data_IF_872147778178
#
_entry.id   IF_872147778178
#
_cell.length_a   1.000
_cell.length_b   1.000
_cell.length_c   1.000
_cell.angle_alpha   90.00
_cell.angle_beta   90.00
_cell.angle_gamma   90.00
#
_symmetry.space_group_name_H-M   'P 1'
#
loop_
_entity.id
_entity.type
_entity.pdbx_description
1 polymer ?
#
# COMPACT_ATOMS: atom_id res chain seq x y z
N UNK A 1 9.59 -25.68 -3.77
CA UNK A 1 9.55 -24.62 -4.11
C UNK A 1 9.46 -23.86 -2.09
N UNK A 2 10.21 -22.81 -2.34
CA UNK A 2 10.58 -22.56 -0.70
C UNK A 2 9.02 -21.62 -0.33
N UNK A 3 8.86 -21.70 1.30
CA UNK A 3 7.78 -21.59 1.95
C UNK A 3 8.01 -19.90 2.12
N UNK A 4 6.81 -19.29 2.78
CA UNK A 4 6.69 -17.17 2.46
C UNK A 4 6.02 -17.42 3.99
N UNK A 5 6.73 -16.41 4.78
CA UNK A 5 6.23 -16.02 6.03
C UNK A 5 5.85 -14.39 6.11
N UNK A 6 4.84 -13.75 5.66
CA UNK A 6 5.12 -12.15 5.71
C UNK A 6 4.70 -11.59 7.39
N UNK A 7 5.77 -10.71 7.72
CA UNK A 7 5.69 -10.19 9.06
C UNK A 7 4.96 -8.99 8.73
N UNK A 8 3.62 -8.59 9.31
CA UNK A 8 2.63 -8.22 8.72
C UNK A 8 2.45 -6.79 10.28
N UNK A 9 1.76 -5.72 10.00
CA UNK A 9 0.98 -4.89 10.96
C UNK A 9 -0.88 -4.72 10.59
N UNK A 10 -1.28 -4.76 10.73
CA UNK A 10 -2.61 -4.85 9.95
C UNK A 10 -3.39 -3.69 9.15
N UNK A 11 -3.05 -2.24 9.70
CA UNK A 11 -3.37 -1.20 9.17
C UNK A 11 -2.52 -0.70 8.03
N UNK A 12 -0.71 -1.76 7.93
CA UNK A 12 0.12 -1.28 7.01
C UNK A 12 0.06 -1.19 5.41
N UNK A 13 -0.14 0.20 4.86
CA UNK A 13 -0.32 -0.11 3.39
C UNK A 13 0.93 -0.89 2.97
N UNK A 14 2.13 -0.81 2.90
CA UNK A 14 3.48 -1.18 2.56
C UNK A 14 3.11 -2.86 2.50
N UNK A 15 2.76 -3.25 3.72
CA UNK A 15 2.58 -4.89 4.25
C UNK A 15 1.43 -5.49 2.94
N UNK A 16 0.65 -4.44 2.60
CA UNK A 16 -0.39 -4.46 1.81
C UNK A 16 -0.30 -4.99 0.19
N UNK A 17 0.96 -4.30 0.27
CA UNK A 17 1.18 -3.71 -0.97
C UNK A 17 1.85 -5.55 -1.69
N UNK A 18 2.50 -5.91 -0.67
CA UNK A 18 3.16 -7.41 -0.97
C UNK A 18 1.99 -8.53 -0.64
N UNK A 19 1.29 -8.44 -0.04
CA UNK A 19 0.01 -9.22 0.28
C UNK A 19 -0.84 -9.28 -1.22
N UNK A 20 -0.75 -8.07 -1.79
CA UNK A 20 -1.60 -8.19 -2.78
C UNK A 20 -0.56 -8.84 -3.84
N UNK A 21 0.81 -8.21 -4.47
CA UNK A 21 1.69 -9.36 -5.15
C UNK A 21 1.62 -10.81 -5.04
N UNK A 22 1.29 -10.87 -4.01
CA UNK A 22 1.56 -12.72 -3.56
C UNK A 22 0.07 -13.20 -3.96
N UNK A 23 -0.77 -12.22 -3.55
CA UNK A 23 -2.25 -12.75 -3.63
C UNK A 23 -2.07 -13.24 -5.51
N UNK A 24 -1.69 -11.92 -6.22
CA UNK A 24 -1.99 -12.27 -7.90
C UNK A 24 -1.37 -13.12 -8.24
N UNK A 25 0.00 -13.29 -7.56
CA UNK A 25 0.97 -13.94 -8.20
C UNK A 25 0.97 -15.80 -7.83
N UNK A 26 -0.38 -15.86 -7.19
CA UNK A 26 -0.83 -17.04 -6.72
C UNK A 26 -0.28 -17.75 -5.69
N UNK A 27 1.14 -16.91 -5.16
CA UNK A 27 2.27 -17.52 -4.04
C UNK A 27 1.30 -17.88 -2.72
N UNK A 28 1.49 -19.14 -2.36
CA UNK A 28 0.67 -19.15 -0.82
C UNK A 28 1.75 -18.93 0.45
N UNK A 29 1.22 -18.01 1.54
CA UNK A 29 2.30 -17.63 2.23
C UNK A 29 1.48 -17.67 3.58
N UNK A 30 2.12 -17.83 4.97
CA UNK A 30 1.62 -17.07 6.53
C UNK A 30 1.77 -15.90 6.08
N UNK A 31 0.78 -15.07 7.23
CA UNK A 31 1.07 -14.05 7.88
C UNK A 31 1.12 -14.24 9.65
N UNK A 32 2.19 -13.29 9.89
CA UNK A 32 2.54 -13.38 11.34
C UNK A 32 2.76 -11.72 11.73
N UNK A 33 1.73 -11.18 12.42
CA UNK A 33 1.20 -9.91 12.81
C UNK A 33 2.16 -9.44 14.13
N UNK A 34 2.73 -8.12 13.82
CA UNK A 34 3.35 -7.74 14.85
C UNK A 34 2.61 -6.70 15.63
N UNK A 35 2.78 -6.32 16.61
CA UNK A 35 2.66 -5.02 17.22
C UNK A 35 4.04 -3.75 17.12
N UNK A 36 3.81 -2.91 16.33
CA UNK A 36 4.77 -1.59 16.28
C UNK A 36 4.67 -0.56 17.43
N UNK A 37 3.74 -0.69 18.33
CA UNK A 37 3.82 -0.31 19.47
C UNK A 37 4.98 -0.39 20.70
N UNK A 38 4.45 -1.54 20.89
CA UNK A 38 5.11 -2.78 21.44
C UNK A 38 5.97 -4.04 20.92
N UNK A 39 7.06 -3.18 19.98
CA UNK A 39 8.04 -4.56 18.95
C UNK A 39 8.91 -5.55 20.35
N UNK A 40 8.16 -6.20 19.86
CA UNK A 40 9.18 -7.65 20.35
C UNK A 40 10.18 -7.88 20.08
N UNK A 41 11.47 -8.39 20.57
CA UNK A 41 12.67 -8.69 20.70
C UNK A 41 13.06 -9.58 19.50
N UNK A 42 12.10 -10.79 18.91
CA UNK A 42 12.47 -11.38 17.81
C UNK A 42 12.12 -10.97 16.29
N UNK A 43 11.71 -9.67 16.50
CA UNK A 43 11.15 -8.79 15.21
C UNK A 43 11.96 -7.98 14.87
N UNK A 44 12.58 -6.91 16.11
CA UNK A 44 14.37 -6.20 15.87
C UNK A 44 15.09 -7.19 15.91
N UNK A 45 15.29 -8.15 15.79
CA UNK A 45 16.45 -9.05 15.47
C UNK A 45 16.26 -9.03 13.69
N UNK A 46 15.10 -9.90 13.42
CA UNK A 46 14.77 -9.85 12.18
C UNK A 46 14.91 -8.35 10.70
N UNK A 47 14.17 -7.63 11.04
CA UNK A 47 14.02 -6.07 11.49
C UNK A 47 15.10 -4.99 11.40
N UNK A 48 15.97 -4.85 10.19
CA UNK A 48 17.38 -4.10 10.65
C UNK A 48 16.33 -2.51 10.51
N UNK A 49 15.29 -2.19 10.42
CA UNK A 49 15.06 -0.42 10.27
C UNK A 49 13.80 -0.83 11.28
N UNK A 50 13.43 -2.10 12.02
CA UNK A 50 12.22 -2.09 13.03
C UNK A 50 10.78 -1.40 12.46
N UNK A 51 10.68 -1.73 11.03
CA UNK A 51 9.30 -1.89 10.13
C UNK A 51 8.98 -3.14 9.46
N UNK A 52 7.74 -2.85 9.04
CA UNK A 52 6.99 -3.82 8.24
C UNK A 52 6.94 -3.31 6.59
N UNK A 53 6.52 -4.26 5.44
CA UNK A 53 7.02 -5.68 5.66
C UNK A 53 8.35 -6.26 5.80
N UNK A 54 8.64 -7.65 6.34
CA UNK A 54 9.41 -8.59 5.90
C UNK A 54 8.18 -9.81 5.93
N UNK A 55 9.64 -10.19 4.45
CA UNK A 55 9.09 -11.60 3.84
C UNK A 55 10.46 -12.66 4.50
N UNK A 56 10.09 -13.45 4.91
CA UNK A 56 10.91 -14.65 5.14
C UNK A 56 10.87 -15.44 4.21
N UNK A 57 11.66 -15.96 3.85
CA UNK A 57 11.95 -16.82 2.25
C UNK A 57 12.48 -18.23 3.26
N UNK A 58 12.24 -19.28 3.16
CA UNK A 58 12.61 -20.27 3.71
C UNK A 58 12.45 -21.39 2.40
N UNK A 59 14.16 -21.87 2.16
CA UNK A 59 14.30 -22.48 1.07
C UNK A 59 15.24 -24.03 1.74
N UNK A 60 15.38 -25.21 1.61
CA UNK A 60 15.54 -26.31 2.32
C UNK A 60 16.41 -25.47 3.57
N UNK A 61 17.57 -25.38 4.18
CA UNK A 61 18.08 -25.08 5.20
C UNK A 61 18.37 -23.60 5.70
N UNK A 62 18.03 -23.00 3.94
CA UNK A 62 18.41 -21.59 4.20
C UNK A 62 17.06 -20.85 4.59
N UNK A 63 17.49 -19.55 5.50
CA UNK A 63 16.53 -18.57 5.76
C UNK A 63 17.03 -17.43 5.52
N UNK A 64 16.26 -16.40 4.81
CA UNK A 64 16.03 -14.96 4.49
C UNK A 64 15.30 -14.24 4.55
N UNK A 65 15.65 -13.43 5.29
CA UNK A 65 15.04 -11.98 5.69
C UNK A 65 14.47 -10.95 4.51
N UNK A 66 14.21 -11.10 3.61
CA UNK A 66 13.71 -9.63 2.60
C UNK A 66 12.74 -8.11 3.35
N UNK A 67 12.90 -6.99 3.29
CA UNK A 67 12.75 -5.69 4.07
C UNK A 67 12.70 -5.02 2.66
N UNK A 68 11.70 -3.75 2.51
CA UNK A 68 11.66 -3.28 1.45
C UNK A 68 10.26 -3.47 0.55
N UNK A 69 9.27 -3.13 0.48
CA UNK A 69 8.02 -3.71 -0.07
C UNK A 69 8.11 -4.08 -1.46
N UNK A 70 8.95 -2.86 -2.19
CA UNK A 70 9.44 -2.83 -3.62
C UNK A 70 10.13 -3.91 -4.11
N UNK A 71 11.37 -4.17 -2.76
CA UNK A 71 12.45 -5.46 -3.02
C UNK A 71 11.53 -6.83 -2.53
N UNK A 72 10.86 -6.83 -2.28
CA UNK A 72 9.88 -8.20 -2.24
C UNK A 72 8.94 -8.38 -3.32
N UNK A 73 8.38 -7.11 -3.83
CA UNK A 73 7.70 -7.43 -4.78
C UNK A 73 8.40 -7.60 -5.93
N UNK A 74 9.20 -6.99 -6.24
CA UNK A 74 10.62 -7.28 -7.35
C UNK A 74 10.88 -9.08 -7.44
N UNK A 75 11.19 -9.45 -6.17
CA UNK A 75 11.49 -10.61 -5.77
C UNK A 75 10.53 -11.78 -5.82
N UNK A 76 9.23 -11.43 -5.65
CA UNK A 76 7.73 -12.38 -5.92
C UNK A 76 7.84 -12.50 -7.43
N UNK A 77 7.68 -11.09 -8.27
CA UNK A 77 7.92 -11.43 -9.76
C UNK A 77 8.10 -11.97 -9.97
N UNK A 78 9.91 -12.21 -10.06
CA UNK A 78 10.73 -12.93 -10.03
C UNK A 78 10.96 -14.33 -10.60
N UNK A 79 10.73 -14.77 -9.24
CA UNK A 79 10.54 -16.04 -9.16
C UNK A 79 9.10 -16.72 -9.09
N UNK A 80 8.37 -16.29 -10.04
CA UNK A 80 7.15 -16.67 -10.67
C UNK A 80 6.52 -16.44 -12.00
N UNK A 81 5.81 -17.45 -12.29
CA UNK A 81 5.71 -17.44 -14.04
C UNK A 81 4.79 -15.88 -14.61
N UNK A 82 4.83 -15.23 -15.56
CA UNK A 82 4.39 -14.03 -15.88
C UNK A 82 4.83 -12.84 -15.35
N UNK A 83 5.59 -11.88 -15.76
CA UNK A 83 6.08 -10.82 -15.30
C UNK A 83 5.14 -9.47 -15.33
N UNK A 84 5.06 -8.64 -13.86
CA UNK A 84 4.29 -7.86 -13.51
C UNK A 84 5.44 -6.22 -14.11
N UNK A 85 6.78 -6.53 -14.64
CA UNK A 85 7.11 -5.92 -14.73
C UNK A 85 7.31 -5.63 -16.32
N UNK A 86 7.60 -4.74 -17.21
CA UNK A 86 7.85 -4.15 -18.65
C UNK A 86 9.19 -5.19 -18.87
N UNK A 87 9.42 -6.32 -20.09
CA UNK A 87 10.28 -6.41 -20.83
C UNK A 87 11.63 -5.08 -20.96
N UNK A 88 11.27 -4.30 -21.52
CA UNK A 88 12.08 -3.25 -22.06
C UNK A 88 12.82 -2.72 -20.63
N UNK A 89 14.27 -2.54 -20.85
CA UNK A 89 14.40 -1.92 -19.47
C UNK A 89 14.31 -0.29 -18.95
N UNK A 90 14.00 0.56 -20.50
CA UNK A 90 13.43 1.78 -19.54
C UNK A 90 12.19 2.34 -19.37
N UNK A 91 11.01 1.26 -20.01
CA UNK A 91 9.81 0.70 -19.10
C UNK A 91 9.50 0.19 -17.98
N UNK A 92 10.75 -0.63 -17.79
CA UNK A 92 11.09 -1.16 -16.36
C UNK A 92 11.39 0.15 -15.46
N UNK A 93 12.45 0.69 -15.61
CA UNK A 93 12.79 1.76 -15.15
C UNK A 93 11.69 2.99 -14.39
N UNK A 94 11.04 3.32 -15.36
CA UNK A 94 9.76 4.39 -15.55
C UNK A 94 9.08 3.83 -14.13
N UNK A 95 8.56 2.56 -14.20
CA UNK A 95 7.98 1.34 -13.44
C UNK A 95 8.12 2.05 -11.78
N UNK A 96 9.24 1.48 -12.09
CA UNK A 96 9.99 1.62 -10.59
C UNK A 96 9.84 2.83 -9.77
N UNK A 97 10.05 4.08 -10.79
CA UNK A 97 9.88 5.51 -10.45
C UNK A 97 8.66 5.66 -10.08
N UNK A 98 7.47 5.20 -10.53
CA UNK A 98 6.52 5.04 -10.23
C UNK A 98 5.57 4.50 -8.78
N UNK A 99 6.60 3.50 -9.12
CA UNK A 99 6.66 2.46 -7.57
C UNK A 99 6.77 3.58 -6.28
N UNK A 100 8.21 4.05 -6.39
CA UNK A 100 9.04 5.26 -5.97
C UNK A 100 7.62 6.56 -5.37
N UNK A 101 7.09 6.89 -6.68
CA UNK A 101 6.28 7.75 -5.86
C UNK A 101 5.21 7.63 -5.77
N UNK A 102 4.48 6.47 -5.75
CA UNK A 102 3.42 5.92 -4.88
C UNK A 102 3.67 5.89 -3.43
N UNK A 103 4.81 5.29 -3.17
CA UNK A 103 5.68 5.16 -1.71
C UNK A 103 5.86 6.93 -1.28
N UNK A 104 6.33 8.13 -2.03
CA UNK A 104 6.07 9.27 -1.73
C UNK A 104 4.48 9.51 -0.89
N UNK A 105 3.64 9.05 -2.07
CA UNK A 105 1.96 9.78 -1.74
C UNK A 105 1.53 8.71 -0.89
N UNK A 106 2.09 7.70 -0.44
CA UNK A 106 1.38 7.21 0.43
C UNK A 106 1.93 7.73 2.11
N UNK A 107 3.47 8.75 2.09
CA UNK A 107 3.62 9.32 3.40
C UNK A 107 2.59 10.44 3.34
N UNK A 108 2.18 11.53 1.95
CA UNK A 108 1.78 12.37 2.48
C UNK A 108 0.35 12.00 2.47
N UNK A 109 -0.22 10.95 2.33
CA UNK A 109 -1.48 10.47 2.59
C UNK A 109 -1.92 10.06 3.66
N UNK A 110 -0.53 9.54 4.40
CA UNK A 110 -0.89 9.19 6.44
C UNK A 110 -0.91 10.42 6.83
N UNK A 111 0.14 11.68 6.25
CA UNK A 111 -0.08 12.87 6.88
C UNK A 111 -1.23 13.60 7.13
N UNK A 112 -2.04 13.32 5.88
CA UNK A 112 -3.43 13.75 5.55
C UNK A 112 -4.03 13.18 6.61
N UNK A 113 -4.43 11.89 6.47
CA UNK A 113 -5.10 11.31 7.71
C UNK A 113 -4.75 11.49 9.26
N UNK A 114 -3.43 11.68 9.61
CA UNK A 114 -3.03 11.75 10.68
C UNK A 114 -2.88 13.35 11.63
N UNK A 115 -2.75 13.82 10.84
CA UNK A 115 -2.36 15.69 10.97
C UNK A 115 -3.58 16.56 11.84
N UNK A 116 -3.34 17.67 12.25
CA UNK A 116 -4.27 18.83 12.23
C UNK A 116 -4.82 19.18 11.07
N UNK A 117 -5.94 19.96 10.91
CA UNK A 117 -6.53 20.74 9.86
C UNK A 117 -5.47 21.08 8.63
N UNK A 118 -5.14 22.19 9.34
CA UNK A 118 -3.91 22.64 8.48
C UNK A 118 -2.92 22.03 7.47
N UNK A 119 -2.10 21.09 8.00
CA UNK A 119 -1.54 20.11 7.73
C UNK A 119 -1.93 19.39 7.10
N UNK A 120 -2.91 18.61 7.50
CA UNK A 120 -3.80 17.97 6.38
C UNK A 120 -4.40 18.30 5.19
N UNK A 121 -4.57 19.51 5.54
CA UNK A 121 -5.01 20.55 4.22
C UNK A 121 -3.91 20.48 2.94
N UNK A 122 -2.40 20.93 3.44
CA UNK A 122 -1.31 20.73 2.52
C UNK A 122 -1.06 19.55 2.57
N UNK A 123 -1.12 18.47 2.82
CA UNK A 123 -0.47 17.11 2.40
C UNK A 123 -1.56 16.70 1.81
N UNK A 124 -3.00 16.96 1.59
CA UNK A 124 -4.15 16.42 0.49
C UNK A 124 -4.00 17.21 -0.78
N UNK A 125 -3.10 18.38 -0.76
CA UNK A 125 -2.61 19.31 -2.08
C UNK A 125 -1.59 18.55 -2.42
N UNK A 126 -0.37 18.19 -1.87
CA UNK A 126 0.85 17.65 -2.02
C UNK A 126 0.33 16.54 -3.03
N UNK A 127 -0.05 15.66 -2.15
CA UNK A 127 -0.35 14.22 -2.43
C UNK A 127 -1.46 14.69 -4.27
N UNK A 128 -2.17 15.38 -4.31
CA UNK A 128 -3.03 15.46 -5.41
C UNK A 128 -2.13 15.92 -6.42
N UNK A 129 -1.02 16.69 -6.38
CA UNK A 129 -0.25 17.10 -7.49
C UNK A 129 0.69 15.87 -7.57
N UNK A 130 0.81 15.04 -6.95
CA UNK A 130 1.90 13.64 -7.60
C UNK A 130 0.61 12.80 -8.22
N UNK A 131 -0.50 12.66 -7.71
CA UNK A 131 -1.79 11.69 -8.69
C UNK A 131 -1.80 12.91 -9.83
N UNK A 132 -1.93 13.17 -10.11
CA UNK A 132 -1.73 14.05 -11.32
C UNK A 132 -0.66 13.22 -12.51
N UNK A 133 0.17 12.78 -12.23
CA UNK A 133 1.37 12.49 -12.35
C UNK A 133 0.86 10.71 -13.01
N UNK A 134 -0.20 10.06 -12.26
CA UNK A 134 -0.50 9.01 -12.31
C UNK A 134 -1.74 9.39 -13.18
N UNK A 135 -2.23 9.93 -13.13
CA UNK A 135 -3.42 10.41 -13.74
C UNK A 135 -3.41 10.91 -15.78
N UNK A 136 -2.07 11.99 -15.65
CA UNK A 136 -1.23 11.25 -17.49
C UNK A 136 -1.24 10.16 -17.63
N UNK A 137 -0.27 9.42 -16.76
CA UNK A 137 0.32 8.22 -17.37
C UNK A 137 -0.76 6.91 -17.35
N UNK A 138 -1.52 6.99 -17.01
CA UNK A 138 -2.97 5.62 -16.68
C UNK A 138 -3.33 5.43 -18.31
N UNK A 139 -3.30 4.53 -18.58
CA UNK A 139 -3.76 3.74 -19.79
C UNK A 139 -4.97 3.04 -20.23
N UNK A 140 -5.42 2.54 -18.53
CA UNK A 140 -7.05 1.59 -18.69
C UNK A 140 -7.35 1.27 -17.28
N UNK A 141 -8.12 0.31 -16.91
CA UNK A 141 -8.53 -0.18 -15.89
C UNK A 141 -7.10 -0.03 -14.97
N UNK A 142 -6.22 -0.53 -15.48
CA UNK A 142 -4.75 -0.44 -14.51
C UNK A 142 -3.81 0.35 -14.83
N UNK A 143 -2.79 0.63 -14.45
CA UNK A 143 -1.60 1.38 -14.80
C UNK A 143 -0.79 1.68 -16.44
N UNK A 144 -0.79 -0.44 -16.90
CA UNK A 144 -0.63 -0.31 -17.92
C UNK A 144 -1.62 -0.67 -19.12
N UNK A 145 -3.01 -1.24 -18.74
CA UNK A 145 -3.93 -0.84 -19.79
C UNK A 145 -5.05 -2.14 -19.12
N UNK A 146 -5.28 -3.31 -19.56
CA UNK A 146 -6.29 -4.39 -18.61
C UNK A 146 -5.33 -5.33 -18.07
N UNK A 147 -4.31 -5.50 -17.88
CA UNK A 147 -2.75 -6.48 -17.59
C UNK A 147 -2.75 -5.33 -15.79
N UNK A 148 -2.79 -6.49 -14.94
CA UNK A 148 -1.53 -5.73 -13.69
C UNK A 148 -0.37 -5.15 -13.87
N UNK A 149 0.02 -4.44 -12.92
CA UNK A 149 1.86 -4.27 -13.12
C UNK A 149 2.31 -4.36 -11.37
N UNK A 150 3.34 -4.05 -11.08
CA UNK A 150 3.76 -4.10 -10.05
C UNK A 150 3.54 -2.34 -9.13
N UNK A 151 3.66 -1.54 -10.61
CA UNK A 151 2.60 -0.44 -10.28
C UNK A 151 1.34 0.01 -9.18
N UNK A 152 0.50 -1.04 -10.12
CA UNK A 152 -0.39 -1.03 -9.59
C UNK A 152 -0.51 -1.94 -8.08
N UNK A 153 -0.19 -3.19 -7.63
CA UNK A 153 0.01 -3.81 -6.36
C UNK A 153 0.46 -2.68 -5.24
N UNK A 154 1.51 -1.64 -5.92
CA UNK A 154 1.93 -0.90 -4.96
C UNK A 154 1.47 0.64 -4.61
N UNK A 155 0.52 0.73 -5.32
CA UNK A 155 -0.36 2.08 -5.02
C UNK A 155 -1.92 1.07 -4.84
N UNK A 156 -2.32 0.49 -5.19
CA UNK A 156 -3.78 -0.02 -4.43
C UNK A 156 -3.83 0.53 -3.40
N UNK A 157 -3.49 0.21 -2.02
CA UNK A 157 -3.45 0.09 -0.96
C UNK A 157 -3.22 1.94 -0.74
N UNK A 158 -2.44 2.74 -1.28
CA UNK A 158 -3.05 4.01 -1.24
C UNK A 158 -4.59 4.96 -1.65
N UNK A 159 -4.82 4.23 -3.29
CA UNK A 159 -6.20 4.58 -2.94
C UNK A 159 -7.22 4.43 -2.39
N UNK A 160 -6.99 3.25 -1.72
CA UNK A 160 -8.29 2.83 -0.89
C UNK A 160 -7.91 3.40 0.41
N UNK A 161 -6.89 4.25 0.91
CA UNK A 161 -6.53 5.17 2.35
C UNK A 161 -7.40 6.58 1.78
N UNK A 162 -6.99 6.88 0.50
CA UNK A 162 -7.20 8.29 0.09
C UNK A 162 -8.69 8.26 0.15
N UNK A 163 -9.32 6.90 -0.39
CA UNK A 163 -11.01 6.95 -0.19
C UNK A 163 -11.19 7.23 1.08
N UNK A 164 -10.94 6.28 1.94
CA UNK A 164 -11.46 5.84 3.76
C UNK A 164 -11.17 7.49 4.69
N UNK A 165 -10.09 8.14 3.67
CA UNK A 165 -9.85 9.40 4.57
C UNK A 165 -10.53 10.64 4.17
N UNK A 166 -10.89 10.45 2.91
CA UNK A 166 -11.56 11.75 2.30
C UNK A 166 -13.46 10.66 2.61
N UNK A 167 -13.71 9.93 2.68
CA UNK A 167 -15.09 9.80 3.51
C UNK A 167 -15.02 10.80 4.64
N UNK A 168 -13.84 10.20 5.31
CA UNK A 168 -14.16 11.09 6.62
C UNK A 168 -13.99 12.82 6.56
N UNK A 169 -13.45 13.10 5.68
CA UNK A 169 -13.26 14.69 5.49
C UNK A 169 -13.53 15.17 3.90
N UNK A 170 -14.52 14.83 3.21
CA UNK A 170 -14.88 14.80 1.99
C UNK A 170 -14.33 16.47 1.13
N UNK A 171 -14.29 17.38 1.84
CA UNK A 171 -13.68 18.36 1.90
C UNK A 171 -11.68 18.68 1.36
N UNK A 172 -11.24 17.50 1.69
CA UNK A 172 -9.99 17.24 1.14
C UNK A 172 -10.02 17.53 -0.57
N UNK A 173 -10.94 16.61 -1.35
CA UNK A 173 -11.11 16.68 -2.92
C UNK A 173 -10.03 15.99 -3.22
N UNK A 174 -9.23 15.54 -2.54
CA UNK A 174 -7.80 14.73 -3.24
C UNK A 174 -7.82 14.37 -4.37
N UNK A 175 -9.05 13.71 -4.96
CA UNK A 175 -9.51 13.21 -6.37
C UNK A 175 -9.94 13.72 -7.14
N UNK A 176 -10.39 15.12 -6.76
CA UNK A 176 -11.17 16.32 -7.67
C UNK A 176 -10.42 16.28 -9.17
N UNK A 177 -10.96 16.29 -10.27
CA UNK A 177 -10.27 16.28 -11.46
C UNK A 177 -9.28 15.03 -11.89
N UNK A 178 -9.13 13.98 -11.34
CA UNK A 178 -8.46 12.91 -11.25
C UNK A 178 -9.65 11.78 -12.04
N UNK A 179 -10.36 11.89 -12.67
CA UNK A 179 -11.22 10.82 -13.75
C UNK A 179 -10.35 9.76 -13.36
N UNK A 180 -8.79 9.02 -14.45
CA UNK A 180 -8.88 8.01 -14.26
C UNK A 180 -8.03 7.49 -12.94
N UNK A 181 -7.95 7.95 -12.17
CA UNK A 181 -7.40 7.52 -10.85
C UNK A 181 -8.52 6.85 -10.08
N UNK A 182 -9.57 7.87 -10.24
CA UNK A 182 -10.99 7.00 -9.61
C UNK A 182 -11.21 5.82 -10.31
N UNK A 183 -11.33 5.74 -11.69
CA UNK A 183 -11.64 4.87 -12.26
C UNK A 183 -10.60 3.52 -11.85
N UNK A 184 -9.46 3.69 -11.68
CA UNK A 184 -8.31 3.17 -11.28
C UNK A 184 -8.87 2.08 -10.05
N UNK A 185 -8.90 3.28 -8.91
CA UNK A 185 -9.80 2.53 -7.79
C UNK A 185 -10.83 1.68 -8.09
N UNK A 186 -11.56 2.46 -8.70
CA UNK A 186 -13.27 1.58 -8.78
C UNK A 186 -12.25 0.23 -9.26
N UNK A 187 -11.44 -0.50 -10.45
CA UNK A 187 -11.60 -1.51 -10.99
C UNK A 187 -10.19 -2.27 -10.02
N UNK A 188 -9.64 -1.83 -9.02
CA UNK A 188 -8.72 -2.38 -7.77
C UNK A 188 -9.49 -2.78 -6.83
N UNK A 189 -10.63 -2.14 -6.66
CA UNK A 189 -11.33 -2.87 -5.46
C UNK A 189 -12.40 -4.26 -6.05
N UNK A 190 -12.45 -4.25 -7.32
CA UNK A 190 -13.00 -5.75 -7.62
C UNK A 190 -12.25 -6.36 -7.67
N UNK A 191 -10.62 -6.48 -7.48
CA UNK A 191 -9.90 -7.69 -7.23
C UNK A 191 -10.18 -8.24 -6.19
N UNK A 192 -10.10 -10.00 -6.29
CA UNK A 192 -10.07 -11.07 -5.42
C UNK A 192 -8.79 -10.44 -4.39
N UNK A 193 -7.60 -10.62 -5.52
CA UNK A 193 -6.49 -10.23 -4.45
C UNK A 193 -6.02 -8.84 -4.03
N UNK A 194 -6.96 -8.45 -3.92
CA UNK A 194 -7.26 -7.08 -3.24
C UNK A 194 -8.13 -7.36 -1.85
N UNK A 195 -9.22 -7.75 -2.05
CA UNK A 195 -10.29 -8.08 -1.02
C UNK A 195 -9.42 -9.23 0.37
N UNK A 196 -8.75 -10.09 -0.82
CA UNK A 196 -8.09 -11.20 0.32
C UNK A 196 -6.53 -10.64 0.87
N UNK A 197 -6.22 -9.04 0.66
CA UNK A 197 -4.39 -8.69 1.25
C UNK A 197 -4.67 -8.32 2.15
N UNK A 198 -5.81 -7.95 3.53
CA UNK A 198 -6.06 -7.38 4.03
C UNK A 198 -7.00 -8.22 5.15
N UNK A 199 -7.31 -7.92 6.36
CA UNK A 199 -8.15 -8.57 7.53
C UNK A 199 -9.54 -7.51 6.92
N UNK A 200 -10.80 -8.46 6.92
CA UNK A 200 -12.23 -7.79 6.78
C UNK A 200 -12.24 -6.57 7.36
N UNK A 201 -12.40 -6.41 8.52
CA UNK A 201 -12.54 -5.22 9.49
C UNK A 201 -11.14 -4.08 9.12
N UNK A 202 -10.36 -3.88 8.07
CA UNK A 202 -9.40 -3.27 7.54
C UNK A 202 -9.92 -1.63 7.49
N UNK A 203 -11.13 -1.04 7.10
CA UNK A 203 -11.37 -0.14 7.23
C UNK A 203 -11.65 0.71 8.47
N UNK A 204 -12.39 -0.32 9.54
CA UNK A 204 -12.87 -0.23 10.68
C UNK A 204 -11.36 -0.01 12.06
N UNK A 205 -10.36 -1.04 11.39
CA UNK A 205 -8.92 -0.97 12.28
C UNK A 205 -8.77 0.46 11.48
N UNK A 206 -8.73 0.77 10.31
CA UNK A 206 -8.32 2.21 9.94
C UNK A 206 -8.77 3.36 10.82
N UNK A 207 -10.16 3.52 10.82
CA UNK A 207 -10.87 4.87 11.29
C UNK A 207 -10.34 4.68 12.72
N UNK A 208 -10.19 3.72 13.86
CA UNK A 208 -9.62 3.19 14.99
C UNK A 208 -8.40 4.31 15.24
N UNK A 209 -7.64 3.62 14.29
CA UNK A 209 -5.76 3.92 14.39
C UNK A 209 -5.94 6.01 14.06
N UNK A 210 -6.52 5.81 13.14
CA UNK A 210 -7.08 7.90 13.19
C UNK A 210 -7.80 8.32 14.40
N UNK A 211 -8.50 7.45 14.43
CA UNK A 211 -9.47 8.23 16.24
C UNK A 211 -8.38 8.04 17.22
N UNK A 212 -7.57 7.22 17.25
CA UNK A 212 -6.56 7.01 18.33
C UNK A 212 -5.19 8.16 18.66
N UNK A 213 -5.38 9.00 17.46
CA UNK A 213 -4.59 10.02 17.03
C UNK A 213 -5.28 11.00 17.47
N UNK A 214 -4.45 12.09 18.77
CA UNK A 214 -5.46 13.10 19.19
C UNK A 214 -5.36 14.52 18.62
N UNK A 215 -4.71 14.87 17.28
CA UNK A 215 -4.14 15.68 16.35
C UNK A 215 -4.66 15.69 14.73
N UNK A 216 -5.33 13.98 14.90
CA UNK A 216 -6.00 13.94 14.11
C UNK A 216 -7.46 15.03 13.64
N UNK A 217 -7.03 15.43 12.59
CA UNK A 217 -8.65 16.02 12.24
C UNK A 217 -9.73 15.02 11.57
N UNK A 218 -9.14 14.03 11.13
CA UNK A 218 -9.79 13.27 10.01
C UNK A 218 -10.65 12.11 11.19
N UNK A 219 -9.49 12.12 12.36
CA UNK A 219 -9.83 11.01 13.62
C UNK A 219 -10.70 11.95 14.24
N UNK A 220 -10.83 13.32 14.51
CA UNK A 220 -12.09 13.95 14.67
C UNK A 220 -13.40 12.91 14.54
N UNK A 221 -13.68 13.45 13.56
CA UNK A 221 -14.35 12.99 12.87
C UNK A 221 -15.16 11.82 12.96
N UNK A 222 -14.07 10.99 13.70
CA UNK A 222 -14.76 9.60 13.61
C UNK A 222 -15.00 9.42 15.44
N UNK A 223 -14.50 10.30 15.98
CA UNK A 223 -14.46 10.22 17.45
C UNK A 223 -15.62 11.04 17.94
N UNK A 224 -16.51 11.62 16.42
CA UNK A 224 -17.64 12.68 17.14
C UNK A 224 -19.42 12.09 16.46
N UNK A 225 -18.57 10.89 15.74
CA UNK A 225 -19.78 9.98 15.78
C UNK A 225 -20.24 8.76 16.63
N UNK A 226 -19.01 8.39 17.45
CA UNK A 226 -19.31 7.76 18.20
C UNK A 226 -19.67 7.90 19.57
#
# INVERSE_FOLDING_TARGET
>A
MPSFELISAHTCPFVQRSAITLNVKGVPYQTRHVDLTNKPEWFLELSPLGKVPLLLVRDGERQIVLFESAVINEYLDEITEGSLLPADPLLRARHRAMIELASACLVDCWKMGVAPEADARAAAAALQGKLARFEADLVGPFFTGSELSLVDTASIPLLQRIEWTVELRPELEVLAGLAKVRAWSDAARQLDAVRRSTVEDIRDRYRAYLAGRPDSWAGAAVRDRG
#
